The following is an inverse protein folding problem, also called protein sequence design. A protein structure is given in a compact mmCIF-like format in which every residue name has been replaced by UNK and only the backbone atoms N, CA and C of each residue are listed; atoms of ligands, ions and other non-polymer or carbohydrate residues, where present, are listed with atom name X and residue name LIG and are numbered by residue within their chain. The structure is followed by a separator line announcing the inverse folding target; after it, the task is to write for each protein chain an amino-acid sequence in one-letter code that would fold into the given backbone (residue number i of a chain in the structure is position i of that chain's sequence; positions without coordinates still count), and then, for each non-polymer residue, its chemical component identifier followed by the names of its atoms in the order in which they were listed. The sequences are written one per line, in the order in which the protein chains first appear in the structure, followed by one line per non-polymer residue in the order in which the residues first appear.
data_IF_171895681614
#
_entry.id   IF_171895681614
#
_cell.length_a   1.000
_cell.length_b   1.000
_cell.length_c   1.000
_cell.angle_alpha   90.00
_cell.angle_beta   90.00
_cell.angle_gamma   90.00
#
_symmetry.space_group_name_H-M   'P 1'
#
loop_
_entity.id
_entity.type
_entity.pdbx_description
1 polymer ?
#
# COMPACT_ATOMS: atom_id res chain seq x y z
N UNK A 1 -0.86 -8.42 -14.89
CA UNK A 1 -0.61 -7.24 -13.54
C UNK A 1 -0.49 -6.58 -14.51
N UNK A 2 1.02 -6.41 -14.77
CA UNK A 2 1.90 -4.90 -15.67
C UNK A 2 0.95 -4.22 -16.74
N UNK A 3 0.07 -5.32 -17.47
CA UNK A 3 -0.84 -4.73 -18.08
C UNK A 3 -1.78 -3.89 -17.84
N UNK A 4 -2.11 -4.49 -16.51
CA UNK A 4 -3.53 -3.55 -15.75
C UNK A 4 -2.54 -2.11 -15.23
N UNK A 5 -1.96 -2.10 -15.01
CA UNK A 5 -1.15 -1.24 -14.37
C UNK A 5 -0.86 -0.10 -15.12
N UNK A 6 -0.21 -0.54 -16.40
CA UNK A 6 -0.23 0.23 -17.42
C UNK A 6 -1.19 0.93 -18.16
N UNK A 7 -2.46 0.17 -17.89
CA UNK A 7 -3.82 0.63 -18.78
C UNK A 7 -4.63 1.74 -17.57
N UNK A 8 -4.13 1.47 -16.22
CA UNK A 8 -4.60 2.37 -15.06
C UNK A 8 -3.80 3.81 -15.13
N UNK A 9 -2.52 3.94 -15.83
CA UNK A 9 -1.35 4.98 -15.20
C UNK A 9 -1.39 4.73 -13.69
N UNK A 10 -1.34 3.19 -12.99
CA UNK A 10 -1.30 2.98 -11.71
C UNK A 10 -0.23 2.87 -11.23
N UNK A 11 0.54 3.44 -10.57
CA UNK A 11 1.91 2.62 -9.40
C UNK A 11 1.51 2.49 -7.61
N UNK A 12 1.80 1.61 -7.10
CA UNK A 12 1.43 1.01 -6.23
C UNK A 12 2.59 0.80 -5.34
N UNK A 13 2.50 1.10 -3.72
CA UNK A 13 4.03 0.82 -3.29
C UNK A 13 3.67 -0.35 -2.15
N UNK A 14 2.98 -1.02 -2.24
CA UNK A 14 2.61 -2.17 -1.49
C UNK A 14 2.22 -3.67 -2.56
N UNK A 15 3.35 -4.39 -2.09
CA UNK A 15 3.35 -5.95 -2.42
C UNK A 15 3.10 -6.78 -2.22
N UNK A 16 2.04 -7.56 -2.24
CA UNK A 16 1.72 -8.62 -1.62
C UNK A 16 1.28 -10.20 -2.38
N UNK A 17 1.82 -11.37 -1.59
CA UNK A 17 1.90 -12.13 -2.13
C UNK A 17 0.59 -13.38 -1.31
N UNK A 18 -0.08 -14.00 -1.52
CA UNK A 18 -1.01 -14.63 -1.13
C UNK A 18 -0.77 -16.20 -1.82
N UNK A 19 -0.49 -17.04 -0.46
CA UNK A 19 -0.39 -18.68 -1.33
C UNK A 19 -0.93 -19.28 -0.63
N UNK A 20 -2.11 -20.22 -1.20
CA UNK A 20 -3.01 -21.04 -0.87
C UNK A 20 -2.66 -22.62 -1.21
N UNK A 21 -2.31 -23.78 0.11
CA UNK A 21 -1.72 -24.81 0.13
C UNK A 21 -2.61 -26.02 -0.31
N UNK A 22 -2.30 -26.92 -0.78
CA UNK A 22 -3.09 -28.43 -0.94
C UNK A 22 -4.09 -28.57 0.35
N UNK A 23 -3.85 -28.81 1.48
CA UNK A 23 -4.34 -28.23 2.61
C UNK A 23 -5.58 -27.18 3.17
N UNK A 24 -5.56 -26.13 1.57
CA UNK A 24 -6.35 -24.98 1.70
C UNK A 24 -5.89 -24.18 2.55
N UNK A 25 -5.14 -24.32 3.62
CA UNK A 25 -4.45 -23.48 4.37
C UNK A 25 -3.91 -22.19 3.44
N UNK A 26 -3.67 -20.68 4.06
CA UNK A 26 -3.49 -19.99 3.30
C UNK A 26 -2.23 -18.86 4.05
N UNK A 27 -0.86 -18.71 3.73
CA UNK A 27 -0.39 -17.37 3.72
C UNK A 27 -0.42 -16.32 3.21
N UNK A 28 -0.02 -15.11 3.73
CA UNK A 28 0.08 -13.82 3.25
C UNK A 28 1.09 -13.45 3.75
N UNK A 29 2.29 -12.52 2.37
CA UNK A 29 3.31 -11.85 3.20
C UNK A 29 3.06 -10.74 2.55
N UNK A 30 3.49 -9.36 2.77
CA UNK A 30 3.69 -8.07 1.87
C UNK A 30 4.83 -7.14 2.35
N UNK A 31 4.94 -6.63 1.14
CA UNK A 31 5.95 -6.00 1.91
C UNK A 31 5.66 -3.82 1.16
N UNK A 32 5.89 -3.27 1.44
CA UNK A 32 5.90 -1.71 1.43
C UNK A 32 7.62 -1.39 0.90
N UNK A 33 7.52 -0.58 -0.09
CA UNK A 33 8.35 -0.36 -0.47
C UNK A 33 8.19 1.59 -0.85
N UNK A 34 9.22 2.30 -0.69
CA UNK A 34 9.51 3.92 -1.05
C UNK A 34 9.19 3.80 -2.06
N UNK A 35 10.00 3.95 -3.39
CA UNK A 35 9.58 3.90 -4.93
C UNK A 35 8.19 2.92 -5.27
N UNK A 36 7.40 3.87 -5.73
CA UNK A 36 6.20 2.56 -5.86
C UNK A 36 6.17 1.66 -6.99
N UNK A 37 5.58 0.55 -7.23
CA UNK A 37 6.25 -0.53 -7.83
C UNK A 37 5.33 -0.54 -9.53
N UNK A 38 5.65 -0.35 -10.56
CA UNK A 38 5.01 0.13 -11.61
C UNK A 38 5.39 -1.31 -12.93
N UNK A 39 6.55 -1.88 -12.68
CA UNK A 39 7.11 -2.96 -13.81
C UNK A 39 7.05 -4.23 -13.05
N UNK A 40 6.72 -5.20 -13.99
CA UNK A 40 6.79 -6.90 -13.56
C UNK A 40 8.59 -6.79 -13.05
N UNK A 41 9.22 -6.40 -13.49
CA UNK A 41 10.91 -6.75 -12.83
C UNK A 41 11.28 -6.38 -11.57
N UNK A 42 9.96 -5.12 -11.14
CA UNK A 42 10.21 -4.41 -9.48
C UNK A 42 9.14 -5.23 -8.65
N UNK A 43 8.38 -5.58 -9.31
CA UNK A 43 7.65 -7.02 -8.56
C UNK A 43 8.08 -7.74 -8.06
N UNK A 44 8.53 -8.92 -9.27
CA UNK A 44 9.15 -9.92 -9.08
C UNK A 44 10.47 -9.95 -8.02
N UNK A 45 11.38 -9.03 -8.24
CA UNK A 45 12.35 -8.00 -7.78
C UNK A 45 12.04 -8.28 -6.04
N UNK A 46 10.85 -8.21 -5.55
CA UNK A 46 10.01 -8.10 -3.97
C UNK A 46 9.30 -9.24 -3.74
N UNK A 47 9.03 -10.39 -4.70
CA UNK A 47 8.49 -11.00 -4.64
C UNK A 47 9.20 -13.03 -4.50
N UNK A 48 10.38 -12.64 -5.09
CA UNK A 48 11.72 -13.61 -4.59
C UNK A 48 11.96 -13.81 -3.28
N UNK A 49 12.08 -12.84 -2.38
CA UNK A 49 12.14 -12.43 -1.56
C UNK A 49 11.13 -12.83 -0.05
N UNK A 50 9.89 -12.38 -0.69
CA UNK A 50 8.59 -13.29 0.35
C UNK A 50 8.40 -14.41 -0.39
N UNK A 51 8.76 -14.95 -1.42
CA UNK A 51 8.51 -16.54 -1.72
C UNK A 51 9.37 -17.11 -0.81
N UNK A 52 10.67 -16.59 -0.45
CA UNK A 52 11.45 -17.34 0.34
C UNK A 52 11.34 -17.13 1.59
N UNK A 53 10.30 -16.53 2.32
CA UNK A 53 9.51 -16.71 3.54
C UNK A 53 8.21 -17.25 3.94
N UNK A 54 8.40 -18.54 3.04
CA UNK A 54 7.43 -19.24 2.47
C UNK A 54 7.48 -20.40 3.00
N UNK A 55 6.59 -21.75 2.80
CA UNK A 55 6.77 -22.71 2.80
C UNK A 55 6.46 -23.54 1.20
N UNK A 56 6.37 -22.37 0.34
CA UNK A 56 6.50 -22.45 -0.94
C UNK A 56 7.67 -23.13 -1.80
N UNK A 57 7.57 -24.79 -1.99
CA UNK A 57 8.19 -25.37 -2.94
C UNK A 57 8.64 -26.33 -1.90
N UNK A 58 8.33 -26.57 -0.35
CA UNK A 58 8.64 -27.70 0.58
C UNK A 58 7.18 -28.46 0.41
N UNK A 59 5.85 -27.52 0.35
CA UNK A 59 4.50 -27.56 0.40
C UNK A 59 3.84 -27.07 -0.31
N UNK A 60 3.07 -28.56 -1.24
CA UNK A 60 2.20 -28.47 -2.45
C UNK A 60 1.27 -27.12 -2.57
N UNK A 61 1.61 -26.44 -3.51
CA UNK A 61 0.98 -25.10 -3.79
C UNK A 61 -0.15 -24.98 -4.57
N UNK A 62 -1.60 -24.84 -4.18
CA UNK A 62 -2.45 -25.08 -4.96
C UNK A 62 -3.06 -23.77 -5.91
N UNK A 63 -2.52 -22.64 -5.25
CA UNK A 63 -2.66 -21.19 -5.78
C UNK A 63 -1.73 -20.19 -5.34
N UNK A 64 -1.27 -19.15 -5.93
CA UNK A 64 -0.08 -18.41 -5.72
C UNK A 64 -0.85 -16.71 -6.57
N UNK A 65 -1.02 -16.14 -5.42
CA UNK A 65 -1.84 -14.43 -6.22
C UNK A 65 -0.64 -13.15 -5.93
N UNK A 66 -0.56 -12.71 -6.45
CA UNK A 66 0.10 -11.36 -6.09
C UNK A 66 -0.71 -10.20 -6.53
N UNK A 67 -0.99 -9.24 -5.95
CA UNK A 67 -1.51 -7.89 -5.69
C UNK A 67 -0.64 -6.85 -5.42
N UNK A 68 -1.22 -5.78 -5.36
CA UNK A 68 -0.78 -4.69 -5.22
C UNK A 68 -1.40 -3.47 -4.61
N UNK A 69 -1.15 -2.52 -3.66
CA UNK A 69 -1.96 -1.88 -3.18
C UNK A 69 -1.51 -0.77 -2.72
N UNK A 70 -2.13 0.25 -2.04
CA UNK A 70 -1.24 1.31 -1.46
C UNK A 70 -0.88 2.62 -2.75
N UNK A 71 -1.97 2.51 -3.80
CA UNK A 71 -1.38 3.47 -4.99
C UNK A 71 -1.38 4.72 -4.99
N UNK A 72 -1.30 5.19 -5.38
CA UNK A 72 -1.17 6.86 -5.52
C UNK A 72 -2.44 7.10 -5.85
N UNK A 73 -3.29 7.96 -5.40
CA UNK A 73 -4.59 8.21 -5.48
C UNK A 73 -3.80 10.09 -6.11
N UNK A 74 -4.39 10.13 -7.45
CA UNK A 74 -4.42 11.42 -8.24
C UNK A 74 -5.35 12.25 -7.47
N UNK A 75 -4.25 13.15 -6.59
CA UNK A 75 -5.04 14.09 -5.69
C UNK A 75 -5.70 15.02 -6.08
N UNK A 76 -7.08 14.41 -6.28
CA UNK A 76 -8.32 15.42 -6.81
C UNK A 76 -8.18 16.56 -5.39
N UNK A 77 -7.49 18.08 -5.99
CA UNK A 77 -7.16 18.67 -4.94
C UNK A 77 -8.58 19.39 -4.45
N UNK A 78 -9.09 18.41 -3.09
CA UNK A 78 -10.18 19.46 -2.82
C UNK A 78 -9.99 19.49 -1.38
N UNK A 79 -9.35 20.98 -1.28
CA UNK A 79 -8.83 21.39 -0.25
C UNK A 79 -7.71 21.36 0.67
N UNK A 80 -6.70 22.48 1.24
CA UNK A 80 -5.45 22.19 2.10
C UNK A 80 -5.60 20.94 2.86
N UNK A 81 -5.37 19.70 2.86
CA UNK A 81 -5.02 19.27 4.39
C UNK A 81 -6.21 17.84 3.64
N UNK A 82 -6.82 16.71 3.64
CA UNK A 82 -7.55 15.55 3.64
C UNK A 82 -8.18 15.31 4.82
N UNK A 83 -7.92 16.30 6.05
CA UNK A 83 -8.18 16.31 7.69
C UNK A 83 -9.80 16.71 7.86
N UNK A 84 -10.65 15.22 7.56
CA UNK A 84 -11.91 15.73 8.18
C UNK A 84 -11.84 16.84 9.49
N UNK A 85 -12.96 17.98 8.92
CA UNK A 85 -13.06 18.56 10.03
C UNK A 85 -13.53 17.93 11.61
N UNK A 86 -12.44 17.79 12.62
CA UNK A 86 -13.02 17.20 13.80
C UNK A 86 -14.33 18.09 14.17
N UNK A 87 -15.54 17.54 15.27
CA UNK A 87 -16.21 17.89 15.91
C UNK A 87 -16.09 18.00 17.23
N UNK A 88 -14.62 19.33 17.17
CA UNK A 88 -14.50 19.36 18.67
C UNK A 88 -14.34 20.70 18.64
N UNK A 89 -15.32 21.48 19.53
CA UNK A 89 -15.28 22.07 19.68
C UNK A 89 -14.66 23.26 20.89
N UNK A 90 -12.98 23.62 19.77
CA UNK A 90 -12.49 24.19 21.02
C UNK A 90 -12.66 25.62 21.67
N UNK A 91 -13.08 25.61 23.34
CA UNK A 91 -13.24 26.50 23.50
C UNK A 91 -12.09 26.91 23.95
N UNK A 92 -12.00 28.20 24.11
CA UNK A 92 -10.65 28.78 24.28
C UNK A 92 -9.77 29.23 22.94
N UNK A 93 -9.00 30.58 22.47
CA UNK A 93 -8.45 31.19 22.30
C UNK A 93 -8.71 32.37 23.04
N UNK A 94 -8.67 32.88 24.25
CA UNK A 94 -8.07 34.10 24.34
C UNK A 94 -7.30 35.06 23.40
N UNK A 95 -7.79 36.69 23.13
CA UNK A 95 -7.20 37.55 22.45
C UNK A 95 -5.33 37.65 23.28
N UNK A 96 -4.66 36.72 22.49
CA UNK A 96 -3.61 37.79 22.83
C UNK A 96 -3.45 38.53 21.65
N UNK A 97 -3.59 39.88 22.74
CA UNK A 97 -3.00 40.94 21.89
C UNK A 97 -1.69 41.14 21.51
N UNK A 98 -1.09 41.84 19.92
CA UNK A 98 0.31 42.63 19.47
C UNK A 98 0.83 43.42 20.76
N UNK A 99 1.48 43.35 21.82
CA UNK A 99 2.10 44.31 22.03
C UNK A 99 3.79 44.56 21.67
N UNK A 100 3.72 46.01 20.70
CA UNK A 100 4.83 46.53 20.49
C UNK A 100 5.90 46.34 21.82
N UNK A 101 7.22 46.12 21.73
CA UNK A 101 8.17 46.86 21.67
C UNK A 101 9.76 45.52 20.97
#
# INVERSE_FOLDING_TARGET
MEHLLIRRDAKGKTITLKIKYFDFRSITRSVTIEEPADTASVIMKFIKPLLSKTEAGARKVRLLGISISNFHAQDIAIGKNGQLPLPLRFAGKTKISPLLW
#
